data_IF_277201960307
#
_entry.id   IF_277201960307
#
_cell.length_a   1.000
_cell.length_b   1.000
_cell.length_c   1.000
_cell.angle_alpha   90.00
_cell.angle_beta   90.00
_cell.angle_gamma   90.00
#
_symmetry.space_group_name_H-M   'P 1'
#
loop_
_entity.id
_entity.type
_entity.pdbx_description
1 polymer ?
#
# COMPACT_ATOMS: atom_id res chain seq x y z
N UNK A 1 -31.10 -28.77 -1.22
CA UNK A 1 -30.04 -29.54 -1.42
C UNK A 1 -29.77 -29.63 -2.49
N UNK A 2 -28.68 -28.59 -3.18
CA UNK A 2 -27.92 -28.61 -4.66
C UNK A 2 -26.89 -28.33 -4.12
N UNK A 3 -25.89 -29.21 -3.62
CA UNK A 3 -24.26 -29.25 -3.72
C UNK A 3 -24.14 -28.84 -5.38
N UNK A 4 -23.11 -27.74 -5.47
CA UNK A 4 -22.89 -26.81 -6.30
C UNK A 4 -21.29 -27.48 -6.58
N UNK A 5 -20.96 -28.05 -7.81
CA UNK A 5 -20.06 -28.26 -8.23
C UNK A 5 -18.53 -28.02 -8.33
N UNK A 6 -18.31 -28.16 -7.59
CA UNK A 6 -16.21 -27.88 -7.77
C UNK A 6 -15.61 -29.22 -8.37
N UNK A 7 -15.38 -29.26 -9.89
CA UNK A 7 -14.49 -29.95 -10.35
C UNK A 7 -13.17 -29.40 -10.47
N UNK A 8 -12.62 -30.01 -9.96
CA UNK A 8 -11.28 -30.06 -9.89
C UNK A 8 -10.54 -30.35 -10.90
N UNK A 9 -10.43 -29.38 -12.01
CA UNK A 9 -9.69 -29.68 -13.50
C UNK A 9 -8.70 -30.49 -13.24
N UNK A 10 -8.06 -31.56 -13.29
CA UNK A 10 -6.94 -31.88 -13.71
C UNK A 10 -6.17 -31.50 -15.15
N UNK A 11 -5.33 -30.95 -15.04
CA UNK A 11 -3.94 -30.76 -16.11
C UNK A 11 -3.92 -31.65 -16.90
N UNK A 12 -3.84 -31.61 -18.02
CA UNK A 12 -3.35 -32.81 -19.07
C UNK A 12 -2.56 -31.76 -20.06
N UNK A 13 -1.15 -32.71 -20.49
CA UNK A 13 -0.32 -33.83 -19.95
C UNK A 13 -0.08 -34.30 -18.64
N UNK A 14 0.24 -35.00 -17.85
CA UNK A 14 0.57 -34.94 -16.27
C UNK A 14 1.90 -34.37 -16.37
N UNK A 15 1.78 -33.69 -14.92
CA UNK A 15 3.11 -32.52 -15.10
C UNK A 15 3.00 -31.22 -15.10
N UNK A 16 1.79 -30.87 -16.01
CA UNK A 16 1.92 -29.76 -16.39
C UNK A 16 0.56 -28.84 -14.94
N UNK A 17 0.74 -27.61 -14.90
CA UNK A 17 0.04 -26.98 -13.77
C UNK A 17 -0.82 -25.65 -14.28
N UNK A 18 -2.11 -26.07 -14.09
CA UNK A 18 -2.99 -24.86 -14.46
C UNK A 18 -2.50 -22.99 -14.33
N UNK A 19 -2.32 -22.73 -14.98
CA UNK A 19 -1.85 -21.42 -15.52
C UNK A 19 -3.15 -19.99 -15.46
N UNK A 20 -3.30 -19.61 -14.28
CA UNK A 20 -4.53 -18.98 -14.01
C UNK A 20 -4.84 -17.52 -14.88
N UNK A 21 -4.05 -16.86 -15.27
CA UNK A 21 -3.68 -15.60 -15.96
C UNK A 21 -3.91 -16.06 -17.69
N UNK A 22 -3.33 -17.16 -18.47
CA UNK A 22 -3.51 -17.93 -19.47
C UNK A 22 -4.85 -18.89 -19.61
N UNK A 23 -5.40 -19.13 -18.71
CA UNK A 23 -6.28 -20.56 -18.63
C UNK A 23 -6.04 -21.78 -19.35
N UNK A 24 -4.71 -22.35 -19.18
CA UNK A 24 -4.17 -23.14 -19.74
C UNK A 24 -3.22 -24.02 -18.93
N UNK A 25 -3.01 -25.38 -19.27
CA UNK A 25 -2.39 -26.04 -18.61
C UNK A 25 -0.80 -25.77 -19.48
N UNK A 26 -0.07 -25.68 -18.56
CA UNK A 26 1.74 -25.44 -19.05
C UNK A 26 2.56 -26.02 -18.50
N UNK A 27 3.75 -26.22 -18.59
CA UNK A 27 4.56 -26.33 -17.80
C UNK A 27 4.89 -26.35 -16.25
N UNK A 28 5.59 -26.71 -15.36
CA UNK A 28 5.78 -25.70 -13.77
C UNK A 28 6.64 -24.73 -13.90
N UNK A 29 7.62 -24.49 -14.87
CA UNK A 29 8.60 -23.34 -14.89
C UNK A 29 8.02 -22.29 -15.62
N UNK A 30 6.68 -22.25 -16.56
CA UNK A 30 6.00 -21.84 -17.47
C UNK A 30 4.99 -20.92 -16.34
N UNK A 31 4.67 -21.57 -15.47
CA UNK A 31 3.05 -21.16 -15.07
C UNK A 31 3.23 -20.43 -14.21
N UNK A 32 2.02 -19.29 -13.71
CA UNK A 32 2.50 -18.52 -12.73
C UNK A 32 0.90 -19.57 -12.00
N UNK A 33 1.10 -20.00 -10.94
CA UNK A 33 0.34 -20.82 -10.17
C UNK A 33 -0.34 -19.97 -9.13
N UNK A 34 -1.89 -19.98 -9.51
CA UNK A 34 -2.36 -19.24 -8.28
C UNK A 34 -1.81 -19.54 -6.59
N UNK A 35 -0.82 -18.46 -6.67
CA UNK A 35 -0.25 -18.35 -5.21
C UNK A 35 -0.62 -17.39 -3.95
N UNK A 36 -2.15 -18.36 -3.10
CA UNK A 36 -2.57 -17.41 -2.31
C UNK A 36 -1.60 -16.87 -0.98
N UNK A 37 -0.73 -17.14 -1.28
CA UNK A 37 0.21 -16.91 -0.35
C UNK A 37 1.42 -16.10 -0.72
N UNK A 38 1.14 -15.39 -2.07
CA UNK A 38 1.99 -14.36 -2.67
C UNK A 38 3.48 -13.39 -2.13
N UNK A 39 3.28 -13.46 -0.48
CA UNK A 39 4.43 -12.60 -0.59
C UNK A 39 5.32 -13.42 0.05
N UNK A 40 5.78 -14.94 -0.57
CA UNK A 40 6.92 -15.81 0.05
C UNK A 40 7.97 -14.70 -1.02
N UNK A 41 7.12 -14.89 -2.03
CA UNK A 41 8.14 -14.17 -3.82
C UNK A 41 8.57 -12.58 -2.81
N UNK A 42 7.64 -12.06 -2.50
CA UNK A 42 7.63 -10.51 -2.60
C UNK A 42 8.96 -9.91 -1.47
N UNK A 43 8.97 -8.33 -1.66
CA UNK A 43 10.19 -7.99 -0.73
C UNK A 43 9.08 -7.83 0.18
N UNK A 44 9.81 -7.41 1.41
CA UNK A 44 9.10 -6.46 2.57
C UNK A 44 8.50 -5.28 2.52
N UNK A 45 7.45 -5.01 2.92
CA UNK A 45 6.55 -4.47 2.63
C UNK A 45 5.53 -4.18 1.39
N UNK A 46 5.66 -4.79 0.54
CA UNK A 46 5.09 -5.14 -1.29
C UNK A 46 3.66 -5.16 -0.59
N UNK A 47 3.14 -4.40 -1.46
CA UNK A 47 1.41 -4.40 -1.74
C UNK A 47 0.94 -5.71 -2.41
N UNK A 48 0.33 -6.54 -2.52
CA UNK A 48 -0.18 -7.30 -3.23
C UNK A 48 -1.95 -7.14 -3.07
N UNK A 49 -3.23 -7.72 -3.80
CA UNK A 49 -4.15 -7.66 -3.95
C UNK A 49 -5.00 -8.33 -3.32
N UNK A 50 -6.44 -7.98 -3.03
CA UNK A 50 -6.96 -9.57 -1.93
C UNK A 50 -8.03 -9.95 -2.53
N UNK A 51 -8.44 -10.74 -2.59
CA UNK A 51 -9.99 -11.36 -3.63
C UNK A 51 -10.88 -10.45 -4.08
N UNK A 52 -10.83 -9.41 -3.37
CA UNK A 52 -11.66 -7.62 -3.64
C UNK A 52 -10.59 -6.34 -4.00
N UNK A 53 -11.45 -6.51 -5.52
CA UNK A 53 -10.96 -5.28 -5.67
C UNK A 53 -10.24 -3.87 -5.25
N UNK A 54 -11.42 -3.94 -3.73
CA UNK A 54 -12.07 -2.60 -3.13
C UNK A 54 -10.41 -2.87 -2.08
N UNK A 55 -9.99 -4.15 -1.72
CA UNK A 55 -9.08 -4.49 -0.79
C UNK A 55 -7.43 -5.15 -1.48
N UNK A 56 -6.66 -4.65 -0.50
CA UNK A 56 -5.13 -5.32 -0.78
C UNK A 56 -4.35 -5.79 0.90
N UNK A 57 -3.10 -6.19 0.54
CA UNK A 57 -2.58 -6.95 2.21
C UNK A 57 -1.40 -6.17 1.51
N UNK A 58 -0.34 -6.28 2.70
CA UNK A 58 0.81 -5.69 2.74
C UNK A 58 1.56 -7.02 3.07
N UNK A 59 2.58 -7.10 2.40
CA UNK A 59 3.65 -8.08 2.93
C UNK A 59 4.16 -7.95 4.16
N UNK A 60 4.75 -8.53 4.93
CA UNK A 60 5.49 -8.45 6.18
C UNK A 60 6.47 -9.76 6.47
N UNK A 61 7.66 -9.91 6.22
CA UNK A 61 8.18 -11.16 6.34
C UNK A 61 7.58 -12.38 5.73
N UNK A 62 7.09 -12.60 4.26
CA UNK A 62 6.73 -13.29 3.55
C UNK A 62 5.01 -13.84 3.96
N UNK A 63 4.83 -12.40 5.25
CA UNK A 63 3.30 -13.20 5.63
C UNK A 63 2.33 -12.02 5.24
N UNK A 64 1.14 -12.04 4.53
CA UNK A 64 0.05 -11.72 4.18
C UNK A 64 -0.31 -10.53 5.09
N UNK A 65 -0.74 -9.72 5.51
CA UNK A 65 -1.60 -8.61 6.50
C UNK A 65 -3.10 -9.23 6.39
N UNK A 66 -4.02 -8.63 7.45
CA UNK A 66 -5.51 -8.73 7.05
C UNK A 66 -5.68 -7.53 5.69
N UNK A 67 -7.00 -8.10 5.14
CA UNK A 67 -7.26 -7.24 4.05
C UNK A 67 -7.85 -5.80 4.62
N UNK A 68 -7.24 -5.28 3.74
CA UNK A 68 -6.72 -3.52 4.49
C UNK A 68 -8.15 -2.55 3.07
N UNK A 69 -9.28 -1.82 3.52
CA UNK A 69 -9.29 -1.50 2.46
C UNK A 69 -9.18 -0.02 1.91
N UNK A 70 -9.18 0.15 0.44
CA UNK A 70 -9.19 0.98 -0.10
C UNK A 70 -9.73 2.91 0.36
N UNK A 71 -8.70 3.63 0.46
CA UNK A 71 -9.63 5.23 0.54
C UNK A 71 -9.05 6.05 -0.31
N UNK A 72 -9.91 6.94 -0.14
CA UNK A 72 -11.36 6.81 0.25
C UNK A 72 -11.94 6.00 -0.13
N UNK A 73 -13.56 5.92 0.54
CA UNK A 73 -14.53 5.42 0.38
C UNK A 73 -14.84 5.35 -1.11
N UNK A 74 -14.83 3.84 -1.92
CA UNK A 74 -15.31 4.20 -3.31
C UNK A 74 -14.13 3.97 -4.69
N UNK A 75 -12.80 3.88 -3.48
CA UNK A 75 -11.59 3.92 -4.82
C UNK A 75 -10.99 2.29 -4.21
N UNK A 76 -10.89 1.88 -5.94
CA UNK A 76 -10.57 0.26 -5.98
C UNK A 76 -8.73 0.46 -6.14
N UNK A 77 -8.47 -0.95 -5.83
CA UNK A 77 -6.97 -1.05 -5.81
C UNK A 77 -6.57 -1.25 -7.24
N UNK A 78 -5.64 -0.86 -7.43
CA UNK A 78 -4.78 -0.65 -8.86
C UNK A 78 -3.66 -2.01 -8.86
N UNK A 79 -3.95 -2.79 -9.14
CA UNK A 79 -3.06 -3.91 -8.79
C UNK A 79 -1.79 -3.66 -10.06
N UNK A 80 -1.26 -3.28 -10.75
CA UNK A 80 0.04 -2.73 -11.44
C UNK A 80 0.31 -1.61 -10.94
N UNK A 81 -0.02 -0.58 -10.65
CA UNK A 81 0.30 0.24 -10.48
C UNK A 81 0.51 0.61 -8.53
N UNK A 82 -0.07 -0.45 -8.04
CA UNK A 82 0.00 -0.71 -6.43
C UNK A 82 -0.42 0.46 -6.11
N UNK A 83 -1.82 1.09 -6.40
CA UNK A 83 -2.51 1.83 -5.75
C UNK A 83 -3.95 2.15 -5.42
N UNK A 84 -4.68 2.66 -4.58
CA UNK A 84 -6.01 3.02 -4.39
C UNK A 84 -6.58 4.14 -5.76
N UNK A 85 -6.89 3.77 -6.46
CA UNK A 85 -7.45 5.20 -7.81
C UNK A 85 -8.91 4.66 -7.78
N UNK A 86 -9.35 5.76 -8.18
CA UNK A 86 -10.87 5.83 -8.81
C UNK A 86 -10.97 4.43 -9.91
N UNK A 87 -12.61 3.54 -9.44
CA UNK A 87 -13.10 2.89 -10.43
C UNK A 87 -12.70 3.16 -11.77
N UNK A 88 -12.85 4.02 -12.61
CA UNK A 88 -12.23 4.30 -13.94
C UNK A 88 -10.71 4.19 -14.33
N UNK A 89 -10.00 4.21 -13.56
CA UNK A 89 -8.48 4.05 -14.10
C UNK A 89 -7.85 3.08 -13.33
N UNK A 90 -8.58 2.14 -12.55
CA UNK A 90 -7.87 0.92 -12.25
C UNK A 90 -8.21 -0.50 -12.78
N UNK A 91 -7.21 -1.30 -12.64
CA UNK A 91 -7.03 -2.60 -13.45
C UNK A 91 -6.98 -3.23 -11.93
N UNK A 92 -8.02 -3.97 -11.81
CA UNK A 92 -8.06 -5.04 -10.50
C UNK A 92 -7.56 -6.74 -11.25
N UNK A 93 -6.96 -7.16 -10.02
CA UNK A 93 -6.37 -8.20 -10.09
C UNK A 93 -6.88 -9.48 -10.64
N UNK A 94 -6.94 -9.79 -11.69
CA UNK A 94 -7.81 -10.66 -12.26
C UNK A 94 -8.77 -10.38 -13.56
N UNK A 95 -9.07 -9.47 -13.99
CA UNK A 95 -9.69 -8.83 -14.79
C UNK A 95 -8.80 -8.59 -16.37
N UNK A 96 -7.89 -9.46 -16.32
CA UNK A 96 -6.82 -9.24 -17.57
C UNK A 96 -7.43 -9.99 -18.74
N UNK A 97 -8.49 -10.52 -18.52
CA UNK A 97 -9.41 -10.65 -19.76
C UNK A 97 -10.43 -9.57 -19.95
N UNK A 98 -9.94 -8.64 -20.54
CA UNK A 98 -11.12 -7.78 -21.78
C UNK A 98 -10.32 -6.47 -21.99
N UNK A 99 -9.46 -6.31 -22.48
CA UNK A 99 -8.68 -5.20 -23.36
C UNK A 99 -9.72 -4.82 -24.75
N UNK A 100 -10.87 -4.04 -24.35
CA UNK A 100 -11.34 -3.46 -25.17
C UNK A 100 -11.44 -1.86 -25.51
N UNK A 101 -11.03 -1.37 -26.71
CA UNK A 101 -11.08 -0.31 -26.86
C UNK A 101 -11.46 0.59 -26.04
N UNK A 102 -10.17 2.60 -26.21
CA UNK A 102 -10.74 3.49 -25.17
C UNK A 102 -11.90 4.08 -26.17
N UNK A 103 -13.78 4.11 -25.52
CA UNK A 103 -14.04 5.19 -26.52
C UNK A 103 -14.33 6.50 -25.69
N UNK A 104 -14.14 7.03 -26.91
CA UNK A 104 -13.84 8.79 -26.60
C UNK A 104 -15.34 9.29 -26.60
N UNK A 105 -15.29 10.07 -25.70
CA UNK A 105 -16.37 11.37 -25.44
C UNK A 105 -17.43 11.18 -24.04
N UNK A 106 -17.09 12.48 -23.25
CA UNK A 106 -18.17 12.16 -21.99
C UNK A 106 -17.53 13.70 -20.99
N UNK A 107 -17.67 14.40 -21.66
CA UNK A 107 -17.17 16.13 -20.83
C UNK A 107 -18.13 16.34 -19.52
N UNK A 108 -17.65 15.69 -18.08
CA UNK A 108 -18.39 15.55 -17.20
C UNK A 108 -17.65 16.65 -16.44
N UNK A 109 -18.32 17.95 -16.20
CA UNK A 109 -18.13 19.14 -15.58
C UNK A 109 -17.79 18.69 -14.20
N UNK A 110 -16.31 18.73 -13.73
CA UNK A 110 -15.46 17.94 -12.40
C UNK A 110 -15.88 19.68 -11.18
N UNK A 111 -16.57 18.60 -10.31
CA UNK A 111 -17.00 19.28 -9.33
C UNK A 111 -15.64 19.04 -8.53
N UNK A 112 -14.23 20.04 -8.46
CA UNK A 112 -13.49 19.84 -7.35
C UNK A 112 -13.58 19.11 -6.33
N UNK A 113 -13.13 17.56 -6.08
CA UNK A 113 -12.92 16.80 -4.86
C UNK A 113 -12.91 17.84 -3.85
N UNK A 114 -13.62 17.76 -2.38
CA UNK A 114 -13.64 18.57 -1.49
C UNK A 114 -12.37 18.38 -0.83
N UNK A 115 -11.31 17.94 -1.21
CA UNK A 115 -10.40 17.41 -0.27
C UNK A 115 -9.26 18.97 1.04
N UNK A 116 -9.87 19.34 1.80
CA UNK A 116 -8.98 20.71 2.42
C UNK A 116 -7.62 20.79 1.66
N UNK A 117 -7.76 22.21 1.20
CA UNK A 117 -6.34 22.42 0.25
C UNK A 117 -5.34 22.02 0.85
N UNK A 118 -4.02 21.03 -0.19
CA UNK A 118 -3.05 21.43 0.75
C UNK A 118 -2.59 22.66 1.10
N UNK A 119 -2.03 23.02 2.22
CA UNK A 119 -1.33 23.98 3.17
C UNK A 119 -0.69 24.83 1.84
N UNK A 120 -0.78 26.44 1.22
CA UNK A 120 0.30 26.74 0.40
C UNK A 120 2.00 26.68 0.43
N UNK A 121 2.01 26.13 2.07
CA UNK A 121 3.09 26.07 2.36
C UNK A 121 3.72 24.54 1.58
N UNK A 122 3.25 24.07 1.26
CA UNK A 122 4.13 22.29 1.10
C UNK A 122 4.10 22.01 -0.27
N UNK A 123 5.24 21.85 -0.80
CA UNK A 123 5.21 21.58 -2.15
C UNK A 123 4.56 20.55 -2.75
N UNK A 124 4.30 20.66 -3.97
CA UNK A 124 2.43 19.88 -4.06
C UNK A 124 3.77 18.33 -4.90
N UNK A 125 4.85 18.38 -4.93
CA UNK A 125 5.78 17.76 -5.86
C UNK A 125 6.10 17.17 -4.42
N UNK A 126 6.18 17.17 -3.33
CA UNK A 126 7.09 16.51 -2.38
C UNK A 126 7.09 14.83 -2.74
N UNK A 127 5.21 14.50 -2.61
CA UNK A 127 5.25 13.26 -2.65
C UNK A 127 5.84 12.47 -4.11
N UNK A 128 6.16 13.44 -4.80
CA UNK A 128 6.35 12.50 -6.02
C UNK A 128 7.26 11.46 -6.36
N UNK A 129 6.42 10.34 -6.66
CA UNK A 129 7.31 8.89 -6.67
C UNK A 129 6.85 8.04 -5.37
N UNK A 130 6.34 8.65 -4.67
CA UNK A 130 6.24 8.03 -2.71
C UNK A 130 4.85 7.59 -3.08
N UNK A 131 4.63 6.10 -2.88
CA UNK A 131 3.92 5.22 -2.43
C UNK A 131 3.17 5.21 -1.08
N UNK A 132 3.83 5.03 0.06
CA UNK A 132 3.33 5.30 1.27
C UNK A 132 4.83 5.54 2.22
N UNK A 133 4.71 7.08 2.50
CA UNK A 133 5.80 7.45 3.91
C UNK A 133 5.11 8.90 4.11
N UNK A 134 6.03 9.40 5.57
CA UNK A 134 5.80 10.18 6.40
C UNK A 134 7.35 11.09 6.48
N UNK A 135 7.18 12.25 5.63
CA UNK A 135 8.09 13.02 5.54
C UNK A 135 8.21 14.43 6.42
N UNK A 136 9.45 14.93 6.81
CA UNK A 136 9.53 15.81 7.44
C UNK A 136 8.67 17.00 6.72
N UNK A 137 8.11 18.13 7.64
CA UNK A 137 6.99 19.28 7.10
C UNK A 137 8.53 20.49 6.99
N UNK A 138 8.45 21.11 5.52
CA UNK A 138 9.65 21.68 5.14
C UNK A 138 9.87 23.13 6.35
N UNK A 139 9.06 23.62 6.87
CA UNK A 139 9.51 24.54 7.40
C UNK A 139 8.44 24.21 9.36
N UNK A 140 8.29 23.44 9.78
CA UNK A 140 7.57 23.26 10.94
C UNK A 140 7.66 21.58 11.62
N UNK A 141 8.64 21.78 12.73
CA UNK A 141 9.03 20.28 13.02
C UNK A 141 8.28 19.28 13.55
N UNK A 142 6.90 20.39 14.27
CA UNK A 142 5.68 20.05 14.88
C UNK A 142 4.86 19.25 13.67
N UNK A 143 5.26 19.17 12.71
CA UNK A 143 4.28 18.70 12.08
C UNK A 143 4.42 17.95 10.65
N UNK A 144 4.18 16.76 9.78
CA UNK A 144 4.74 15.89 9.25
C UNK A 144 4.00 15.83 7.80
N UNK A 145 4.56 15.16 6.61
CA UNK A 145 3.91 15.13 5.55
C UNK A 145 3.75 13.77 5.17
N UNK A 146 2.27 13.08 5.37
CA UNK A 146 1.69 11.74 5.14
C UNK A 146 1.61 11.17 3.67
N UNK A 147 2.49 11.24 2.89
CA UNK A 147 2.44 10.88 1.71
C UNK A 147 1.60 9.48 1.40
N UNK A 148 0.49 9.47 0.17
CA UNK A 148 -0.41 8.55 0.29
C UNK A 148 -0.34 8.98 -1.21
N UNK A 149 0.14 7.66 -2.11
CA UNK A 149 0.19 7.50 -3.77
C UNK A 149 0.21 8.77 -4.34
N UNK A 150 0.89 9.42 -4.23
CA UNK A 150 1.79 10.46 -3.97
C UNK A 150 1.43 11.96 -3.80
N UNK A 151 0.03 11.84 -2.95
CA UNK A 151 -0.72 12.83 -2.75
C UNK A 151 0.13 13.43 -0.82
N UNK A 152 0.38 14.84 -1.28
CA UNK A 152 0.77 14.87 0.63
C UNK A 152 -0.37 15.87 0.81
N UNK A 153 -0.40 14.95 2.48
CA UNK A 153 -1.32 15.48 3.41
C UNK A 153 -0.22 15.69 4.71
N UNK A 154 -1.11 17.06 5.58
CA UNK A 154 -0.36 17.41 6.39
C UNK A 154 -1.09 17.21 7.96
N UNK A 155 0.07 16.85 8.64
CA UNK A 155 -1.07 16.03 10.22
C UNK A 155 0.25 16.99 10.94
N UNK A 156 -0.47 16.69 12.24
CA UNK A 156 0.71 17.39 13.19
C UNK A 156 0.78 16.38 14.50
N UNK A 157 2.41 17.04 14.91
CA UNK A 157 2.84 15.64 16.35
C UNK A 157 1.78 16.53 17.46
N UNK A 158 1.82 15.55 18.74
CA UNK A 158 0.74 16.09 20.21
C UNK A 158 1.86 17.42 20.58
N UNK A 159 1.14 18.24 21.53
CA UNK A 159 1.58 18.88 21.87
C UNK A 159 3.32 18.69 22.49
N UNK A 160 4.23 19.79 22.69
CA UNK A 160 5.36 19.36 23.16
C UNK A 160 6.46 18.12 22.40
N UNK A 161 5.77 17.87 21.17
CA UNK A 161 6.53 16.72 20.31
C UNK A 161 7.19 17.44 18.96
N UNK A 162 7.82 16.78 18.70
CA UNK A 162 8.73 16.66 17.38
C UNK A 162 8.94 15.72 16.36
N UNK A 163 8.79 15.72 14.50
CA UNK A 163 8.93 15.07 14.33
C UNK A 163 10.37 14.07 13.76
N UNK A 164 10.52 13.07 13.96
CA UNK A 164 12.30 12.40 14.16
C UNK A 164 11.95 11.65 12.48
N UNK A 165 12.28 12.20 11.40
CA UNK A 165 12.56 11.82 10.03
C UNK A 165 13.45 10.14 10.27
N UNK A 166 14.54 10.35 11.07
CA UNK A 166 15.40 9.28 10.87
C UNK A 166 14.55 7.89 11.42
N UNK A 167 13.25 8.15 12.52
CA UNK A 167 12.19 6.95 12.59
C UNK A 167 11.14 6.89 12.47
N UNK A 168 10.69 7.94 11.42
CA UNK A 168 9.32 8.21 11.10
C UNK A 168 7.88 8.21 12.29
N UNK A 169 8.42 8.79 13.79
CA UNK A 169 7.19 9.30 14.79
C UNK A 169 7.82 10.31 15.17
N UNK A 170 6.85 10.50 15.83
CA UNK A 170 6.77 12.16 16.89
C UNK A 170 7.49 11.69 18.23
N UNK A 171 8.72 12.46 18.86
CA UNK A 171 8.97 12.58 19.97
C UNK A 171 9.56 13.85 21.13
N UNK A 172 9.81 13.79 21.95
CA UNK A 172 9.87 14.79 22.93
C UNK A 172 11.16 15.68 22.25
N UNK A 173 11.15 16.82 22.12
CA UNK A 173 12.07 17.75 21.45
C UNK A 173 11.54 19.46 22.10
N UNK A 174 12.84 20.43 21.52
CA UNK A 174 12.21 21.28 20.87
C UNK A 174 11.48 21.81 20.19
N UNK A 175 10.34 22.46 20.22
CA UNK A 175 9.00 22.50 18.97
C UNK A 175 9.53 24.29 18.69
N UNK A 176 10.35 24.90 19.52
CA UNK A 176 10.61 26.42 19.08
C UNK A 176 12.32 26.24 18.05
N UNK A 177 13.31 25.22 18.81
CA UNK A 177 14.12 25.58 17.99
C UNK A 177 14.51 24.49 16.87
N UNK A 178 13.77 23.19 17.10
CA UNK A 178 13.56 22.20 15.88
C UNK A 178 14.65 21.14 16.57
N UNK A 179 15.35 21.41 17.77
CA UNK A 179 16.18 20.42 18.81
C UNK A 179 15.46 18.74 18.60
N UNK A 180 16.35 18.18 18.36
CA UNK A 180 16.01 16.39 18.82
C UNK A 180 16.76 16.33 20.64
N UNK A 181 15.68 15.30 21.31
CA UNK A 181 15.95 15.28 22.63
C UNK A 181 16.56 14.15 22.18
N UNK A 182 18.38 13.87 22.32
CA UNK A 182 19.14 12.61 21.88
C UNK A 182 18.91 11.68 22.55
N UNK A 183 18.14 11.94 24.43
CA UNK A 183 18.12 10.73 24.98
C UNK A 183 16.41 9.59 25.04
N UNK A 184 15.83 10.59 24.41
CA UNK A 184 14.73 10.37 23.95
C UNK A 184 14.71 9.37 22.62
N UNK A 185 15.64 9.82 21.55
CA UNK A 185 15.69 8.46 20.44
C UNK A 185 16.69 7.59 20.75
N UNK A 186 17.18 7.97 21.83
CA UNK A 186 18.24 6.51 22.16
C UNK A 186 17.12 5.51 22.72
N UNK A 187 16.31 5.63 23.79
CA UNK A 187 15.29 5.05 24.54
C UNK A 187 14.65 4.71 23.69
N UNK A 188 13.51 5.05 23.04
CA UNK A 188 13.46 4.72 21.62
C UNK A 188 13.48 3.63 20.75
N UNK A 189 15.00 3.99 20.57
CA UNK A 189 16.05 2.80 19.78
C UNK A 189 16.42 1.51 20.62
N UNK A 190 16.14 2.00 21.84
CA UNK A 190 16.60 0.51 22.48
C UNK A 190 15.33 0.13 22.64
N UNK A 191 13.92 0.54 22.77
CA UNK A 191 12.90 -0.43 22.96
C UNK A 191 12.45 -1.11 21.65
N UNK A 192 12.52 -0.11 20.25
CA UNK A 192 12.52 -1.14 19.01
C UNK A 192 13.32 -2.65 19.16
N UNK A 193 14.57 -2.25 19.57
CA UNK A 193 15.66 -3.45 19.37
C UNK A 193 14.75 -4.71 20.49
N UNK A 194 14.18 -4.30 21.69
CA UNK A 194 13.71 -5.33 22.55
C UNK A 194 12.92 -5.79 21.79
N UNK A 195 11.74 -4.89 21.38
CA UNK A 195 10.40 -5.29 20.71
C UNK A 195 10.37 -6.29 19.86
N UNK A 196 11.31 -6.13 18.63
CA UNK A 196 11.86 -7.37 17.32
C UNK A 196 12.59 -8.50 18.01
N UNK A 197 13.49 -8.30 19.19
CA UNK A 197 14.13 -9.43 19.84
C UNK A 197 12.40 -10.22 20.51
N UNK A 198 11.53 -9.56 21.31
CA UNK A 198 10.41 -10.31 21.63
C UNK A 198 9.95 -11.29 20.44
N UNK A 199 9.43 -9.91 19.52
CA UNK A 199 8.50 -10.82 18.27
C UNK A 199 9.46 -11.97 17.53
N UNK A 200 10.47 -12.07 17.45
CA UNK A 200 11.72 -13.29 17.02
C UNK A 200 11.36 -14.44 18.04
N UNK A 201 11.23 -14.34 19.11
CA UNK A 201 11.35 -15.46 20.08
C UNK A 201 9.75 -15.95 20.59
N UNK A 202 9.21 -15.58 20.17
CA UNK A 202 7.46 -16.28 19.99
C UNK A 202 7.25 -17.09 18.77
#
# INVERSE_FOLDING_TARGET
MQDGLEMELECRPEGTKFDHVREVCDHPENVECYNPDRCELEEDGSIIPAETCTNFHICRNGVKSDEITCVPEGTLFDYNRRVCDHPENVVCWGDEAEVTEPTTEGSGTTLEPTRPPVPEDIPSDICRGIVIDILPHPGDCTQFVVCVLGQPSVDSCPPDYIFYPQVGVCGYGNTETCEIDPRWLEDYMREQERLEMEAMSG
#
